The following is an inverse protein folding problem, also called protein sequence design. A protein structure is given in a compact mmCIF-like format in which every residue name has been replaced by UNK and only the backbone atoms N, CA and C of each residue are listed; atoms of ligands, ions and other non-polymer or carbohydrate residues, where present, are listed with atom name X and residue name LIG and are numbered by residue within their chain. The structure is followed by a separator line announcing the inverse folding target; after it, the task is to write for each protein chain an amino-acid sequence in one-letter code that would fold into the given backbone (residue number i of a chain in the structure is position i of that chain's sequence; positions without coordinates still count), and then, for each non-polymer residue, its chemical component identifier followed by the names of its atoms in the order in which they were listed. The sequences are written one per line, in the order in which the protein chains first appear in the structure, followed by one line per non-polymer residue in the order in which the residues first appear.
data_IF_381569486132
#
_entry.id   IF_381569486132
#
_cell.length_a   1.000
_cell.length_b   1.000
_cell.length_c   1.000
_cell.angle_alpha   90.00
_cell.angle_beta   90.00
_cell.angle_gamma   90.00
#
_symmetry.space_group_name_H-M   'P 1'
#
loop_
_entity.id
_entity.type
_entity.pdbx_description
1 polymer ?
#
# COMPACT_ATOMS: atom_id res chain seq x y z
N UNK A 1 8.19 -2.21 9.42
CA UNK A 1 7.17 -2.77 8.77
C UNK A 1 6.62 -3.39 9.80
N UNK A 2 4.67 -3.11 9.65
CA UNK A 2 4.26 -3.51 10.75
C UNK A 2 4.42 -4.70 11.40
N UNK A 3 4.72 -4.86 12.80
CA UNK A 3 4.93 -6.32 13.60
C UNK A 3 6.31 -5.97 13.52
N UNK A 4 7.16 -5.04 13.00
CA UNK A 4 8.41 -4.98 13.64
C UNK A 4 9.03 -3.54 14.61
N UNK A 5 9.14 -4.44 15.49
CA UNK A 5 9.07 -2.82 16.69
C UNK A 5 10.71 -2.83 17.45
N UNK A 6 11.66 -3.94 17.06
CA UNK A 6 13.10 -4.12 17.74
C UNK A 6 13.46 -2.73 17.16
N UNK A 7 13.85 -1.65 17.80
CA UNK A 7 14.88 -0.45 18.35
C UNK A 7 14.07 0.46 17.54
N UNK A 8 11.93 0.19 17.80
CA UNK A 8 11.21 1.26 17.32
C UNK A 8 11.45 2.62 19.05
N UNK A 9 10.62 3.23 18.58
CA UNK A 9 10.65 4.74 19.83
C UNK A 9 9.96 4.28 21.34
N UNK A 10 10.33 4.59 22.28
CA UNK A 10 9.33 4.24 23.01
C UNK A 10 8.46 4.87 23.33
N UNK A 11 7.05 5.12 24.59
CA UNK A 11 5.93 5.73 24.39
C UNK A 11 5.71 5.20 25.45
N UNK A 12 5.12 6.38 26.30
CA UNK A 12 4.48 6.24 27.76
C UNK A 12 2.89 6.01 26.91
N UNK A 13 1.80 5.86 27.89
CA UNK A 13 0.22 5.12 27.21
C UNK A 13 -0.18 5.85 29.05
N UNK A 14 -0.87 6.33 28.88
CA UNK A 14 -1.80 7.21 30.12
C UNK A 14 -3.07 6.80 29.79
N UNK A 15 -4.11 6.20 30.36
CA UNK A 15 -5.34 5.96 30.79
C UNK A 15 -6.28 5.80 31.96
N UNK A 16 -7.46 5.99 31.85
CA UNK A 16 -8.16 5.94 32.90
C UNK A 16 -7.60 4.76 34.43
N UNK A 17 -7.43 3.77 33.97
CA UNK A 17 -6.90 2.64 34.58
C UNK A 17 -5.22 2.54 35.19
N UNK A 18 -4.51 3.15 34.40
CA UNK A 18 -3.16 3.10 34.88
C UNK A 18 -2.29 3.86 33.78
N UNK A 19 -1.12 3.56 33.72
CA UNK A 19 -0.23 4.25 33.26
C UNK A 19 1.42 2.98 32.31
N UNK A 20 1.51 2.61 31.56
CA UNK A 20 2.28 2.42 30.75
C UNK A 20 3.12 2.72 29.86
N UNK A 21 4.62 2.11 30.55
CA UNK A 21 5.65 2.45 29.77
C UNK A 21 6.13 1.92 28.66
N UNK A 22 6.17 1.76 27.35
CA UNK A 22 6.56 0.86 26.78
C UNK A 22 8.07 1.19 26.02
N UNK A 23 9.25 0.30 26.08
CA UNK A 23 10.18 1.16 25.94
C UNK A 23 10.77 0.69 24.34
N UNK A 24 9.81 0.15 23.73
CA UNK A 24 10.10 0.30 22.21
C UNK A 24 8.21 -0.60 22.03
N UNK A 25 8.06 0.25 20.45
CA UNK A 25 6.44 -0.33 20.06
C UNK A 25 5.75 1.05 19.27
N UNK A 26 6.38 1.97 18.92
CA UNK A 26 5.85 3.08 18.18
C UNK A 26 6.85 2.97 17.16
N UNK A 27 5.96 2.52 15.96
CA UNK A 27 6.05 2.34 14.35
C UNK A 27 5.33 3.40 13.66
N UNK A 28 6.30 4.13 12.50
CA UNK A 28 5.51 4.79 11.58
C UNK A 28 4.84 3.17 10.80
N UNK A 29 3.94 3.42 9.80
CA UNK A 29 3.78 2.79 8.77
C UNK A 29 4.15 2.71 7.87
N UNK A 30 5.51 1.78 7.34
CA UNK A 30 5.79 2.17 6.13
C UNK A 30 4.92 2.19 4.79
N UNK A 31 4.28 3.11 3.80
CA UNK A 31 3.63 2.67 2.57
C UNK A 31 3.87 1.57 1.54
N UNK A 32 2.84 0.87 1.37
CA UNK A 32 3.48 -0.60 1.05
C UNK A 32 1.82 -0.25 -0.42
N UNK A 33 2.63 -2.10 -0.82
CA UNK A 33 1.05 -2.06 -1.88
C UNK A 33 1.26 -4.13 -2.27
N UNK A 34 0.20 -4.38 -1.65
CA UNK A 34 -0.25 -5.47 -1.61
C UNK A 34 -1.14 -6.13 -2.86
N UNK A 35 0.09 -7.15 -3.27
CA UNK A 35 -0.01 -7.68 -5.12
C UNK A 35 0.20 -9.06 -4.76
N UNK A 36 -0.84 -10.06 -5.59
CA UNK A 36 -0.68 -11.40 -5.87
C UNK A 36 0.30 -12.38 -6.88
N UNK A 37 0.89 -13.19 -6.76
CA UNK A 37 2.26 -13.77 -7.47
C UNK A 37 1.90 -13.15 -8.98
N UNK A 38 0.53 -13.59 -9.64
CA UNK A 38 0.19 -12.85 -11.06
C UNK A 38 0.83 -11.58 -11.28
N UNK A 39 0.21 -10.44 -10.53
CA UNK A 39 0.37 -9.13 -10.44
C UNK A 39 1.98 -8.67 -10.32
N UNK A 40 2.85 -9.08 -9.05
CA UNK A 40 4.39 -9.02 -9.66
C UNK A 40 4.65 -9.99 -11.04
N UNK A 41 3.99 -11.09 -11.34
CA UNK A 41 5.21 -11.55 -12.60
C UNK A 41 4.66 -10.17 -13.40
N UNK A 42 3.45 -9.60 -13.84
CA UNK A 42 3.36 -8.60 -14.54
C UNK A 42 3.58 -7.18 -15.08
N UNK A 43 3.87 -7.12 -13.21
CA UNK A 43 4.55 -5.53 -12.91
C UNK A 43 6.10 -5.94 -13.41
N UNK A 44 6.78 -7.20 -12.88
CA UNK A 44 7.77 -7.40 -13.36
C UNK A 44 8.40 -6.90 -11.98
N UNK A 45 8.32 -6.92 -10.72
CA UNK A 45 8.20 -6.69 -9.63
C UNK A 45 8.51 -7.83 -8.58
N UNK A 46 9.38 -7.92 -7.55
CA UNK A 46 9.81 -8.70 -6.64
C UNK A 46 9.08 -8.30 -4.78
N UNK A 47 9.16 -9.20 -4.27
CA UNK A 47 8.62 -9.19 -2.47
C UNK A 47 9.78 -7.53 -1.77
N UNK A 48 9.44 -6.60 -1.63
CA UNK A 48 10.71 -5.73 -0.74
C UNK A 48 11.14 -4.78 -1.79
N UNK A 49 10.55 -4.67 -3.44
CA UNK A 49 11.05 -3.58 -4.51
C UNK A 49 10.31 -2.56 -3.87
N UNK A 50 10.74 -1.34 -4.40
CA UNK A 50 10.15 -0.27 -4.14
C UNK A 50 9.86 0.25 -5.85
N UNK A 51 8.34 0.89 -5.18
CA UNK A 51 7.51 1.20 -6.46
C UNK A 51 7.49 3.30 -6.21
N UNK A 52 7.38 3.52 -6.92
CA UNK A 52 6.19 5.09 -6.55
C UNK A 52 4.70 4.81 -6.95
N UNK A 53 3.77 5.47 -6.26
CA UNK A 53 2.11 5.93 -6.53
C UNK A 53 2.17 6.93 -6.85
N UNK A 54 1.78 7.19 -8.21
CA UNK A 54 0.56 8.83 -8.41
C UNK A 54 -0.64 8.78 -8.30
N UNK A 55 -1.35 9.43 -7.01
CA UNK A 55 -2.80 9.54 -6.79
C UNK A 55 -2.95 10.86 -7.76
N UNK A 56 -3.96 10.90 -8.39
CA UNK A 56 -4.44 11.93 -9.08
C UNK A 56 -6.01 12.29 -8.47
N UNK A 57 -5.48 13.49 -8.37
CA UNK A 57 -7.07 14.02 -7.93
C UNK A 57 -7.18 15.41 -8.31
N UNK A 58 -8.43 16.10 -8.22
CA UNK A 58 -8.92 17.18 -8.51
C UNK A 58 -8.42 18.46 -8.51
N UNK A 59 -7.32 18.46 -7.21
CA UNK A 59 -6.58 20.06 -6.98
C UNK A 59 -5.54 19.38 -6.77
N UNK A 60 -5.64 18.15 -5.96
CA UNK A 60 -4.05 17.62 -5.23
C UNK A 60 -3.55 16.25 -5.52
N UNK A 61 -3.18 16.45 -6.86
CA UNK A 61 -2.32 15.73 -7.33
C UNK A 61 -1.04 15.18 -6.85
N UNK A 62 -0.71 13.96 -6.07
CA UNK A 62 0.97 13.82 -5.54
C UNK A 62 1.59 12.54 -5.74
N UNK A 63 2.42 12.46 -5.76
CA UNK A 63 3.47 10.91 -6.20
C UNK A 63 4.05 10.93 -5.33
N UNK A 64 3.97 9.51 -4.22
CA UNK A 64 4.27 9.15 -3.35
C UNK A 64 5.79 8.00 -4.01
N UNK A 65 6.94 8.43 -3.62
CA UNK A 65 8.35 7.32 -3.71
C UNK A 65 8.25 6.36 -2.43
N UNK A 66 8.94 5.28 -2.82
CA UNK A 66 9.75 4.28 -1.43
C UNK A 66 8.45 3.42 -1.06
N UNK A 67 7.08 2.84 -2.38
CA UNK A 67 6.14 1.99 -1.95
C UNK A 67 6.55 1.08 -1.84
N UNK A 68 6.83 0.31 -0.99
CA UNK A 68 6.82 -1.08 -0.61
C UNK A 68 6.25 -2.10 -1.77
N UNK A 69 6.49 -3.29 -2.33
CA UNK A 69 5.83 -4.08 -2.54
C UNK A 69 6.48 -5.13 -1.66
N UNK A 70 4.68 -5.55 -1.23
CA UNK A 70 4.43 -6.98 -0.43
C UNK A 70 3.77 -7.86 -1.13
N UNK A 71 4.25 -8.97 -1.61
CA UNK A 71 3.21 -10.29 -2.37
C UNK A 71 2.62 -10.89 -1.19
N UNK A 72 1.75 -11.27 -1.13
CA UNK A 72 1.25 -11.91 -0.83
C UNK A 72 0.41 -13.30 -1.19
N UNK A 73 0.03 -13.93 -0.10
CA UNK A 73 -0.38 -15.19 -1.17
C UNK A 73 -2.14 -15.51 -1.30
N UNK A 74 -2.44 -15.62 -2.56
CA UNK A 74 -3.83 -15.48 -2.75
C UNK A 74 -4.93 -16.64 -1.61
N UNK A 75 -5.74 -16.35 -0.80
CA UNK A 75 -6.52 -17.29 -0.21
C UNK A 75 -7.11 -18.30 -0.97
N UNK A 76 -6.89 -19.73 -0.78
CA UNK A 76 -7.65 -20.10 -1.33
C UNK A 76 -9.18 -20.34 -1.84
N UNK A 77 -10.10 -19.61 -1.16
CA UNK A 77 -11.40 -18.74 -1.28
C UNK A 77 -11.51 -18.19 -2.22
N UNK A 78 -10.61 -17.07 -2.14
CA UNK A 78 -10.17 -15.73 -3.09
C UNK A 78 -9.64 -16.33 -4.40
N UNK A 79 -8.85 -17.60 -4.33
CA UNK A 79 -8.66 -18.16 -5.62
C UNK A 79 -9.58 -18.78 -6.27
N UNK A 80 -10.73 -19.44 -5.79
CA UNK A 80 -12.23 -19.80 -6.18
C UNK A 80 -12.89 -18.49 -6.74
N UNK A 81 -13.01 -17.36 -5.95
CA UNK A 81 -13.85 -16.29 -6.63
C UNK A 81 -13.41 -15.96 -8.00
N UNK A 82 -12.18 -16.04 -7.82
CA UNK A 82 -11.72 -15.04 -8.74
C UNK A 82 -11.47 -15.90 -10.04
N UNK A 83 -11.44 -17.69 -9.95
CA UNK A 83 -11.60 -18.67 -11.07
C UNK A 83 -13.11 -18.41 -11.63
N UNK A 84 -14.29 -18.32 -10.51
CA UNK A 84 -15.71 -18.42 -11.28
C UNK A 84 -16.38 -17.36 -11.68
N UNK A 85 -15.71 -15.69 -10.93
CA UNK A 85 -16.51 -14.62 -11.58
C UNK A 85 -15.77 -14.24 -12.78
N UNK A 86 -14.74 -14.35 -12.61
CA UNK A 86 -13.78 -13.32 -13.70
C UNK A 86 -13.11 -12.41 -13.07
N UNK A 87 -13.47 -11.97 -12.08
CA UNK A 87 -13.09 -10.97 -10.76
C UNK A 87 -11.74 -10.50 -10.85
N UNK A 88 -10.92 -9.47 -11.28
CA UNK A 88 -9.46 -9.42 -11.08
C UNK A 88 -9.69 -9.15 -9.68
N UNK A 89 -8.96 -9.58 -8.80
CA UNK A 89 -8.82 -9.13 -7.51
C UNK A 89 -7.58 -7.94 -7.44
N UNK A 90 -7.85 -6.84 -7.16
CA UNK A 90 -7.28 -5.96 -7.53
C UNK A 90 -5.75 -5.70 -7.06
N UNK A 91 -4.71 -5.34 -7.25
CA UNK A 91 -3.73 -4.43 -6.08
C UNK A 91 -4.27 -3.28 -5.15
N UNK A 92 -3.87 -3.59 -3.64
CA UNK A 92 -4.18 -2.65 -2.81
C UNK A 92 -3.20 -1.59 -2.30
N UNK A 93 -3.40 -0.37 -2.10
CA UNK A 93 -2.14 0.20 -1.40
C UNK A 93 -2.61 0.65 -0.43
N UNK A 94 -1.72 0.90 0.43
CA UNK A 94 -1.70 1.17 1.87
C UNK A 94 -1.36 2.44 2.24
N UNK A 95 -1.64 3.86 2.41
CA UNK A 95 -0.95 4.81 2.78
C UNK A 95 -1.63 5.04 4.70
N UNK A 96 -0.60 5.99 5.25
CA UNK A 96 -1.29 6.31 6.41
C UNK A 96 -2.23 7.69 5.84
N UNK A 97 -3.04 8.07 7.44
CA UNK A 97 -3.75 8.41 7.03
C UNK A 97 -3.69 10.16 6.59
N UNK A 98 -2.55 10.87 7.26
CA UNK A 98 -1.41 11.62 6.72
C UNK A 98 -1.30 11.61 5.16
N UNK A 99 -0.99 10.95 4.88
CA UNK A 99 -0.87 10.62 3.12
C UNK A 99 -1.60 10.52 2.57
N UNK A 100 -2.53 9.66 3.20
CA UNK A 100 -4.15 9.87 2.04
C UNK A 100 -5.04 11.02 2.26
N UNK A 101 -4.72 11.94 3.30
CA UNK A 101 -5.17 13.25 3.03
C UNK A 101 -4.51 14.16 2.58
N UNK A 102 -3.13 14.21 2.22
CA UNK A 102 -2.36 15.07 1.17
C UNK A 102 -2.53 14.50 0.33
N UNK A 103 -3.19 13.79 -0.20
CA UNK A 103 -3.41 13.59 -1.68
C UNK A 103 -4.62 13.58 -2.26
N UNK A 104 -5.93 13.84 -1.44
CA UNK A 104 -7.13 14.04 -1.33
C UNK A 104 -7.60 12.98 -1.59
N UNK A 105 -7.24 11.55 -1.43
CA UNK A 105 -7.69 10.18 -1.37
C UNK A 105 -9.05 9.70 -1.55
N UNK A 106 -9.84 10.21 -1.21
CA UNK A 106 -11.47 10.09 -1.22
C UNK A 106 -11.54 10.81 -2.93
N UNK A 107 -10.99 11.42 -3.33
CA UNK A 107 -11.87 12.26 -4.43
C UNK A 107 -10.83 11.95 -5.59
N UNK A 108 -9.57 10.98 -5.93
CA UNK A 108 -8.76 10.98 -6.37
C UNK A 108 -9.77 9.69 -7.78
N UNK A 109 -9.17 10.31 -9.15
CA UNK A 109 -9.96 9.77 -10.28
C UNK A 109 -9.03 8.99 -10.81
N UNK A 110 -7.82 9.05 -10.49
CA UNK A 110 -6.89 8.15 -11.21
C UNK A 110 -5.62 7.56 -10.22
N UNK A 111 -5.28 6.50 -10.44
CA UNK A 111 -4.23 5.60 -9.17
C UNK A 111 -2.85 4.97 -10.16
N UNK A 112 -1.95 5.38 -10.49
CA UNK A 112 -0.73 4.69 -10.86
C UNK A 112 0.48 4.17 -10.23
N UNK A 113 0.70 3.04 -10.62
CA UNK A 113 2.05 2.36 -10.38
C UNK A 113 2.69 2.60 -10.68
N UNK A 114 4.06 3.46 -10.42
CA UNK A 114 5.32 3.55 -11.75
C UNK A 114 6.61 2.77 -10.59
N UNK A 115 7.03 1.47 -11.99
CA UNK A 115 7.94 1.11 -11.92
C UNK A 115 9.53 1.80 -12.71
N UNK A 116 10.46 2.49 -11.82
CA UNK A 116 11.43 2.52 -12.31
C UNK A 116 12.50 1.48 -12.87
N UNK A 117 12.62 1.72 -14.39
CA UNK A 117 13.30 0.99 -15.42
C UNK A 117 15.00 1.68 -15.26
N UNK A 118 15.79 0.27 -15.70
CA UNK A 118 17.18 0.17 -15.31
C UNK A 118 18.04 1.29 -16.03
N UNK A 119 17.00 1.95 -17.21
CA UNK A 119 17.43 2.80 -17.88
C UNK A 119 16.97 4.57 -18.03
N UNK A 120 16.35 4.31 -16.88
CA UNK A 120 16.30 5.63 -15.94
C UNK A 120 14.28 5.47 -16.39
N UNK A 121 13.73 5.36 -17.29
CA UNK A 121 12.67 5.41 -17.33
C UNK A 121 11.11 5.01 -16.51
N UNK A 122 9.98 5.14 -16.55
CA UNK A 122 8.98 4.75 -16.28
C UNK A 122 8.32 4.04 -16.66
N UNK A 123 7.78 2.35 -15.84
CA UNK A 123 6.79 2.12 -16.47
C UNK A 123 5.81 2.11 -15.69
N UNK A 124 4.36 2.83 -16.29
CA UNK A 124 3.02 2.42 -15.35
C UNK A 124 2.25 1.73 -15.31
N UNK A 125 1.66 1.53 -14.33
CA UNK A 125 0.54 0.56 -14.37
C UNK A 125 -0.28 1.48 -13.82
N UNK A 126 -1.42 1.28 -14.30
CA UNK A 126 -3.20 1.95 -13.54
C UNK A 126 -3.44 0.66 -12.94
N UNK A 127 -4.23 1.52 -11.64
CA UNK A 127 -4.95 0.76 -10.67
C UNK A 127 -6.06 0.71 -10.70
N UNK A 128 -7.10 -0.09 -11.21
CA UNK A 128 -8.38 0.31 -11.31
C UNK A 128 -9.26 -0.32 -9.62
N UNK A 129 -9.83 1.14 -9.54
CA UNK A 129 -10.24 0.55 -8.03
C UNK A 129 -11.79 -0.07 -8.41
N UNK A 130 -11.72 -1.48 -7.48
CA UNK A 130 -12.84 -1.81 -7.99
C UNK A 130 -13.86 -0.51 -6.69
N UNK A 131 -14.70 -0.41 -7.21
CA UNK A 131 -15.74 0.58 -6.56
C UNK A 131 -16.00 0.26 -5.29
N UNK A 132 -15.59 1.87 -4.46
CA UNK A 132 -15.53 1.42 -2.96
C UNK A 132 -17.39 1.73 -3.05
N UNK A 133 -17.84 0.71 -2.02
CA UNK A 133 -19.35 0.53 -1.53
C UNK A 133 -19.77 2.24 -0.90
N UNK A 134 -20.22 2.66 -1.46
CA UNK A 134 -20.93 4.15 -1.06
C UNK A 134 -21.21 3.96 0.31
#
# INVERSE_FOLDING_TARGET
ISGDTKGSAPCLIIGPKGVLNLKEGVIRAWRHVHMFPPHARKFGVRNGDLMALRVVSKTCSVMFEDVMVRIIDMPMDARRIVASKGIELGVEVHLDTDEGNACELRSATRYELLKRTRDGSSESFEIVLADAPH
#
